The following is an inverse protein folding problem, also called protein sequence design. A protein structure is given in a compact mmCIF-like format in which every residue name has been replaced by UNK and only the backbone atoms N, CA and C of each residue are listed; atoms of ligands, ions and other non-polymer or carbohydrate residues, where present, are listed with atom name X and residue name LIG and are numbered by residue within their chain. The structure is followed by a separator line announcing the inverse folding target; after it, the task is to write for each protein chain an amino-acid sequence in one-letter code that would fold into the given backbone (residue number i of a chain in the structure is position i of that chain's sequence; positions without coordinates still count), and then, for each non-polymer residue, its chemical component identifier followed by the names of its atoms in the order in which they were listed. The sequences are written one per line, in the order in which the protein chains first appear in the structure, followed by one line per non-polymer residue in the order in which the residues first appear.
data_IF_838006331950
#
_entry.id   IF_838006331950
#
_cell.length_a   1.000
_cell.length_b   1.000
_cell.length_c   1.000
_cell.angle_alpha   90.00
_cell.angle_beta   90.00
_cell.angle_gamma   90.00
#
_symmetry.space_group_name_H-M   'P 1'
#
loop_
_entity.id
_entity.type
_entity.pdbx_description
1 polymer ?
#
# COMPACT_ATOMS: atom_id res chain seq x y z
N UNK A 1 8.25 0.01 -0.95
CA UNK A 1 8.79 -1.27 -1.12
C UNK A 1 8.40 -1.26 0.09
N UNK A 2 7.80 -2.75 0.51
CA UNK A 2 7.17 -3.46 1.31
C UNK A 2 7.73 -3.51 2.47
N UNK A 3 6.95 -3.31 3.35
CA UNK A 3 7.61 -3.14 4.70
C UNK A 3 8.51 -4.08 5.55
N UNK A 4 8.29 -5.40 5.06
CA UNK A 4 8.89 -6.62 5.26
C UNK A 4 10.20 -6.66 4.45
N UNK A 5 10.60 -6.15 3.43
CA UNK A 5 11.65 -6.24 2.35
C UNK A 5 12.26 -4.92 3.11
N UNK A 6 11.79 -4.34 3.86
CA UNK A 6 12.76 -2.86 4.75
C UNK A 6 13.16 -3.37 5.47
N UNK A 7 12.37 -4.12 6.72
CA UNK A 7 12.80 -4.63 7.54
C UNK A 7 13.84 -5.71 7.84
N UNK A 8 13.45 -6.65 5.96
CA UNK A 8 14.76 -7.84 6.05
C UNK A 8 15.91 -7.07 5.45
N UNK A 9 16.14 -6.25 5.16
CA UNK A 9 16.96 -5.41 4.96
C UNK A 9 18.23 -4.67 5.79
N UNK A 10 17.54 -4.23 6.74
CA UNK A 10 17.73 -3.34 7.85
C UNK A 10 18.38 -4.64 8.35
N UNK A 11 17.82 -5.62 9.00
CA UNK A 11 18.41 -6.42 10.05
C UNK A 11 19.34 -7.13 8.91
N UNK A 12 19.91 -7.58 7.39
CA UNK A 12 20.58 -8.13 6.57
C UNK A 12 22.18 -7.26 7.43
N UNK A 13 21.87 -6.10 7.31
CA UNK A 13 23.01 -4.99 6.26
C UNK A 13 23.70 -5.25 8.47
N UNK A 14 22.65 -4.97 9.24
CA UNK A 14 22.91 -5.02 10.61
C UNK A 14 23.39 -6.41 10.86
N UNK A 15 23.38 -7.33 10.46
CA UNK A 15 24.20 -8.66 10.80
C UNK A 15 25.98 -8.92 9.97
N UNK A 16 25.50 -8.03 9.10
CA UNK A 16 27.10 -8.10 7.72
C UNK A 16 27.77 -6.86 9.01
N UNK A 17 27.69 -5.97 9.87
CA UNK A 17 28.10 -5.07 10.30
C UNK A 17 28.94 -5.78 11.75
N UNK A 18 27.87 -6.87 12.08
CA UNK A 18 28.57 -7.48 13.45
C UNK A 18 28.65 -8.69 13.07
N UNK A 19 29.78 -8.84 12.13
CA UNK A 19 29.91 -10.56 11.33
C UNK A 19 31.33 -9.83 10.83
N UNK A 20 31.09 -8.58 10.19
CA UNK A 20 32.55 -8.22 10.04
C UNK A 20 33.16 -7.49 11.17
N UNK A 21 32.56 -6.71 12.16
CA UNK A 21 33.57 -6.38 13.25
C UNK A 21 33.75 -7.91 14.33
N UNK A 22 33.27 -8.99 14.27
CA UNK A 22 33.50 -10.20 14.82
C UNK A 22 34.78 -11.12 14.24
N UNK A 23 34.65 -10.48 13.10
CA UNK A 23 35.89 -11.15 12.06
C UNK A 23 37.10 -10.69 12.26
N UNK A 24 37.40 -9.41 12.33
CA UNK A 24 38.29 -8.31 12.78
C UNK A 24 38.88 -8.39 14.33
N UNK A 25 37.77 -8.61 15.36
CA UNK A 25 38.19 -8.83 16.73
C UNK A 25 38.90 -10.21 16.53
N UNK A 26 38.35 -11.59 15.86
CA UNK A 26 38.87 -12.69 15.99
C UNK A 26 40.30 -12.41 15.04
N UNK A 27 40.25 -11.72 13.55
CA UNK A 27 41.68 -11.91 13.52
C UNK A 27 43.20 -11.19 14.28
N UNK A 28 42.64 -9.94 14.96
CA UNK A 28 43.63 -8.93 16.07
C UNK A 28 43.70 -10.51 17.30
N UNK A 29 42.72 -10.84 17.96
CA UNK A 29 42.66 -12.03 19.01
C UNK A 29 43.83 -12.95 18.30
N UNK A 30 43.06 -13.77 17.37
CA UNK A 30 44.53 -14.80 16.94
C UNK A 30 46.24 -14.39 16.48
N UNK A 31 45.71 -13.44 15.78
CA UNK A 31 47.01 -12.77 15.87
C UNK A 31 48.18 -12.54 17.11
N UNK A 32 47.68 -12.22 17.93
CA UNK A 32 47.93 -11.76 19.33
C UNK A 32 48.46 -13.03 20.19
N UNK A 33 47.70 -14.72 20.05
CA UNK A 33 48.14 -15.18 20.84
C UNK A 33 49.38 -15.59 20.11
N UNK A 34 49.55 -16.18 18.79
CA UNK A 34 50.13 -16.99 17.54
C UNK A 34 51.64 -15.87 18.12
N UNK A 35 51.84 -14.37 18.16
CA UNK A 35 52.79 -13.73 18.60
C UNK A 35 53.06 -14.22 19.93
N UNK A 36 52.31 -14.01 21.06
CA UNK A 36 52.50 -14.41 22.15
C UNK A 36 53.08 -16.50 22.57
N UNK A 37 52.68 -16.90 21.88
CA UNK A 37 53.27 -18.64 21.58
C UNK A 37 54.52 -18.57 20.94
N UNK A 38 54.68 -17.81 19.82
CA UNK A 38 56.73 -17.50 19.59
C UNK A 38 57.51 -16.89 20.37
N UNK A 39 56.89 -16.02 20.95
CA UNK A 39 57.69 -15.36 22.43
C UNK A 39 58.06 -15.92 23.43
N UNK A 40 57.04 -17.38 23.74
CA UNK A 40 57.29 -18.27 24.98
C UNK A 40 58.13 -19.17 24.29
N UNK A 41 57.90 -19.58 22.94
CA UNK A 41 58.80 -20.61 22.22
C UNK A 41 60.38 -19.91 22.38
N UNK A 42 60.39 -18.78 21.61
CA UNK A 42 62.02 -18.27 21.89
C UNK A 42 62.02 -18.36 23.08
N UNK A 43 61.59 -17.64 24.16
CA UNK A 43 62.18 -17.78 25.76
C UNK A 43 62.74 -19.29 25.84
N UNK A 44 62.14 -20.21 25.59
CA UNK A 44 62.55 -21.73 26.23
C UNK A 44 63.25 -21.92 25.19
N UNK A 45 63.82 -21.66 24.04
CA UNK A 45 64.93 -21.80 23.18
C UNK A 45 66.08 -20.60 24.21
N UNK A 46 65.84 -19.40 24.46
CA UNK A 46 66.80 -18.92 25.30
C UNK A 46 67.15 -19.64 26.92
N UNK A 47 66.46 -20.42 27.25
CA UNK A 47 66.56 -20.75 28.74
C UNK A 47 67.58 -21.98 28.47
N UNK A 48 67.38 -23.43 27.21
CA UNK A 48 68.27 -24.07 26.71
C UNK A 48 69.19 -23.92 26.46
N UNK A 49 69.86 -22.52 25.97
CA UNK A 49 70.92 -22.36 25.16
C UNK A 49 71.88 -21.73 26.63
N UNK A 50 71.01 -21.13 27.59
CA UNK A 50 71.95 -20.47 28.88
C UNK A 50 72.11 -21.86 29.58
N UNK A 51 71.45 -22.82 29.53
CA UNK A 51 71.41 -24.11 30.45
C UNK A 51 72.51 -25.06 29.43
N UNK A 52 72.52 -25.17 28.63
CA UNK A 52 73.78 -25.78 27.58
C UNK A 52 75.00 -24.96 27.86
N UNK A 53 75.03 -23.72 27.72
CA UNK A 53 76.39 -23.20 28.06
C UNK A 53 77.36 -23.57 29.05
N UNK A 54 76.15 -23.56 30.54
CA UNK A 54 76.39 -23.59 31.85
C UNK A 54 77.01 -24.21 32.45
N UNK A 55 76.16 -25.99 31.02
CA UNK A 55 76.75 -27.52 31.58
C UNK A 55 77.56 -27.78 30.86
N UNK A 56 78.24 -27.41 29.52
CA UNK A 56 79.61 -27.95 28.35
C UNK A 56 80.55 -26.87 29.06
N UNK A 57 80.09 -25.52 29.08
CA UNK A 57 80.67 -24.96 29.08
C UNK A 57 82.07 -24.55 27.75
N UNK A 58 80.27 -24.35 26.57
CA UNK A 58 80.82 -24.03 24.96
C UNK A 58 79.38 -23.69 24.59
N UNK A 59 79.99 -22.71 23.66
CA UNK A 59 78.80 -22.22 22.53
C UNK A 59 78.05 -23.22 22.04
N UNK A 60 76.94 -23.29 21.47
CA UNK A 60 76.04 -24.30 20.80
C UNK A 60 76.63 -24.33 19.49
N UNK A 61 76.85 -24.83 18.59
CA UNK A 61 77.57 -24.40 16.68
C UNK A 61 75.90 -23.52 16.65
N UNK A 62 76.57 -22.83 15.71
CA UNK A 62 75.18 -21.91 15.15
C UNK A 62 75.06 -22.75 13.92
N UNK A 63 73.76 -23.33 14.18
CA UNK A 63 73.28 -24.20 12.55
C UNK A 63 72.31 -23.24 12.09
N UNK A 64 72.47 -22.84 10.63
CA UNK A 64 71.55 -22.21 9.67
C UNK A 64 70.67 -22.93 9.56
N UNK A 65 69.85 -23.77 10.42
CA UNK A 65 69.00 -24.48 9.77
C UNK A 65 68.00 -23.59 9.04
N UNK A 66 67.09 -23.67 8.21
CA UNK A 66 66.60 -23.23 7.30
C UNK A 66 65.20 -22.35 7.50
N UNK A 67 65.04 -22.94 8.98
CA UNK A 67 63.53 -22.73 10.06
C UNK A 67 63.97 -21.99 11.37
N UNK A 68 65.17 -22.34 12.22
CA UNK A 68 65.37 -21.78 13.29
C UNK A 68 67.04 -21.23 13.22
N UNK A 69 67.14 -19.78 12.99
CA UNK A 69 68.60 -19.50 13.30
C UNK A 69 69.21 -19.20 14.84
N UNK A 70 70.37 -19.71 14.86
CA UNK A 70 70.95 -18.72 16.58
C UNK A 70 72.21 -18.28 15.65
N UNK A 71 72.52 -17.30 15.97
CA UNK A 71 73.60 -16.34 15.82
C UNK A 71 74.18 -15.51 17.22
N UNK A 72 75.65 -16.24 17.44
CA UNK A 72 76.31 -15.08 18.41
C UNK A 72 76.69 -14.60 17.56
N UNK A 73 77.21 -13.39 18.39
CA UNK A 73 78.39 -12.03 17.75
C UNK A 73 78.82 -11.77 19.06
N UNK A 74 80.21 -11.20 19.06
CA UNK A 74 81.18 -11.12 20.27
C UNK A 74 81.04 -9.57 20.29
N UNK A 75 80.48 -9.01 21.70
CA UNK A 75 80.24 -7.90 21.69
C UNK A 75 81.63 -7.50 22.98
N UNK A 76 82.34 -8.11 23.10
CA UNK A 76 83.60 -7.68 24.26
C UNK A 76 82.79 -7.29 25.34
N UNK A 77 83.17 -6.25 26.25
CA UNK A 77 82.45 -5.99 27.71
C UNK A 77 81.17 -5.04 27.51
N UNK A 78 80.20 -4.88 26.49
CA UNK A 78 79.25 -4.26 25.92
C UNK A 78 78.24 -5.15 26.28
N UNK A 79 77.35 -5.42 27.14
CA UNK A 79 76.33 -6.00 27.64
C UNK A 79 74.73 -5.57 26.68
N UNK A 80 74.33 -5.85 25.32
CA UNK A 80 73.10 -6.01 24.67
C UNK A 80 72.12 -6.00 25.65
N UNK A 81 70.86 -4.85 25.32
CA UNK A 81 69.50 -5.42 25.89
C UNK A 81 68.82 -6.40 25.24
N UNK A 82 68.25 -6.76 26.07
CA UNK A 82 66.94 -7.93 25.70
C UNK A 82 65.85 -7.77 24.81
N UNK A 83 65.42 -8.10 23.70
CA UNK A 83 64.27 -7.19 22.39
C UNK A 83 63.78 -8.23 21.66
N UNK A 84 62.42 -8.46 21.71
CA UNK A 84 61.86 -8.91 20.91
C UNK A 84 61.57 -8.01 19.62
N UNK A 85 61.82 -8.84 18.32
CA UNK A 85 61.37 -7.62 16.87
C UNK A 85 61.00 -8.66 16.01
N UNK A 86 60.08 -8.13 15.20
CA UNK A 86 60.20 -8.51 13.75
C UNK A 86 60.96 -8.02 12.64
N UNK A 87 60.94 -9.42 12.06
CA UNK A 87 62.14 -8.47 10.72
C UNK A 87 61.79 -9.36 9.77
N UNK A 88 62.25 -8.88 8.30
CA UNK A 88 62.18 -9.45 7.54
C UNK A 88 63.71 -10.16 7.30
N UNK A 89 63.68 -11.44 6.76
CA UNK A 89 64.83 -12.29 6.75
C UNK A 89 64.80 -13.10 5.10
N UNK A 90 65.79 -13.08 4.51
CA UNK A 90 65.49 -13.83 2.94
C UNK A 90 65.80 -15.05 3.29
N UNK A 91 64.55 -16.13 3.38
CA UNK A 91 64.73 -17.56 3.18
C UNK A 91 65.37 -18.33 2.02
N UNK A 92 66.10 -18.69 1.96
CA UNK A 92 67.48 -19.48 1.05
C UNK A 92 66.59 -21.00 0.51
N UNK A 93 66.15 -21.61 1.29
CA UNK A 93 64.77 -22.54 0.63
C UNK A 93 63.83 -22.15 0.47
N UNK A 94 63.01 -20.85 -0.43
CA UNK A 94 61.64 -20.66 -0.79
C UNK A 94 62.09 -19.48 -1.26
N UNK A 95 63.82 -18.37 -1.50
CA UNK A 95 63.97 -17.91 -2.63
C UNK A 95 63.18 -16.24 -2.20
N UNK A 96 62.05 -16.25 -0.99
CA UNK A 96 61.63 -14.99 -0.43
C UNK A 96 62.20 -14.52 0.21
N UNK A 97 61.43 -13.07 0.69
CA UNK A 97 61.77 -12.30 2.13
C UNK A 97 60.17 -13.06 3.00
N UNK A 98 60.76 -13.46 4.57
CA UNK A 98 59.73 -14.06 5.40
C UNK A 98 59.84 -13.09 6.06
N UNK A 99 58.73 -12.95 7.11
CA UNK A 99 58.76 -12.28 8.62
C UNK A 99 59.21 -13.27 9.57
N UNK A 100 60.33 -12.89 10.80
CA UNK A 100 60.64 -13.72 11.29
C UNK A 100 60.26 -12.92 12.95
N UNK A 101 60.47 -13.67 14.02
CA UNK A 101 60.13 -12.84 15.13
C UNK A 101 61.52 -13.77 15.55
N UNK A 102 62.51 -12.37 16.17
CA UNK A 102 63.32 -12.43 16.42
C UNK A 102 63.82 -11.94 17.78
N UNK A 103 64.27 -12.48 18.73
CA UNK A 103 64.68 -12.40 20.19
C UNK A 103 66.06 -12.13 20.17
N UNK A 104 66.93 -10.97 20.71
CA UNK A 104 67.91 -11.07 20.89
C UNK A 104 68.07 -10.64 22.73
N UNK A 105 68.88 -11.51 23.20
CA UNK A 105 69.55 -11.52 24.92
C UNK A 105 71.05 -11.34 24.65
N UNK A 106 71.73 -10.96 25.75
CA UNK A 106 72.74 -10.93 26.25
C UNK A 106 73.10 -12.64 26.84
N UNK A 107 74.36 -12.61 26.61
CA UNK A 107 75.08 -14.12 27.09
C UNK A 107 76.64 -13.67 27.53
N UNK A 108 76.48 -14.10 28.94
CA UNK A 108 78.16 -14.25 29.59
C UNK A 108 78.64 -15.58 29.50
N UNK A 109 80.08 -14.99 28.80
CA UNK A 109 81.00 -16.83 28.41
C UNK A 109 82.42 -16.39 28.19
N UNK A 110 83.51 -16.94 29.01
CA UNK A 110 85.03 -16.92 28.40
C UNK A 110 84.71 -14.96 28.60
N UNK A 111 84.74 -14.81 29.86
CA UNK A 111 84.76 -13.36 30.34
C UNK A 111 84.73 -12.45 29.57
N UNK A 112 83.24 -12.43 28.76
CA UNK A 112 83.15 -11.53 27.24
C UNK A 112 82.03 -11.37 27.44
N UNK A 113 80.91 -10.66 26.69
CA UNK A 113 79.51 -11.12 26.61
C UNK A 113 79.20 -10.54 25.23
N UNK A 114 78.21 -11.76 24.85
CA UNK A 114 77.44 -11.97 23.52
C UNK A 114 76.29 -12.01 23.15
N UNK A 115 75.90 -11.59 22.16
CA UNK A 115 74.82 -10.83 21.51
C UNK A 115 74.15 -12.48 20.83
N UNK A 116 73.26 -13.08 21.30
CA UNK A 116 72.62 -14.02 21.03
C UNK A 116 71.33 -13.51 20.15
N UNK A 117 71.36 -14.12 18.84
CA UNK A 117 69.93 -13.97 18.33
C UNK A 117 69.37 -15.14 17.58
N UNK A 118 68.17 -14.97 18.15
CA UNK A 118 67.09 -16.35 17.75
C UNK A 118 66.44 -15.66 17.16
N UNK A 119 66.34 -16.62 15.70
CA UNK A 119 65.13 -15.87 14.81
C UNK A 119 63.88 -17.00 14.07
N UNK A 120 62.72 -17.19 14.71
CA UNK A 120 61.52 -18.06 14.25
C UNK A 120 60.87 -17.58 12.75
N UNK A 121 60.77 -18.40 11.96
CA UNK A 121 59.97 -18.04 10.89
C UNK A 121 58.87 -17.99 11.00
N UNK A 122 57.58 -16.81 10.63
CA UNK A 122 56.06 -17.16 10.74
C UNK A 122 55.45 -17.70 9.93
N UNK A 123 56.17 -18.46 9.32
CA UNK A 123 55.35 -18.83 8.26
C UNK A 123 54.82 -20.94 8.80
N UNK A 124 55.52 -21.28 9.67
CA UNK A 124 54.77 -22.48 10.18
C UNK A 124 53.26 -22.37 10.58
N UNK A 125 53.08 -21.07 10.97
CA UNK A 125 52.08 -20.65 11.74
C UNK A 125 50.99 -19.78 10.63
N UNK A 126 51.51 -19.62 9.98
CA UNK A 126 50.44 -19.42 8.24
C UNK A 126 49.60 -19.97 7.88
N UNK A 127 50.17 -21.28 7.82
CA UNK A 127 49.52 -22.00 6.92
C UNK A 127 47.89 -22.20 8.28
N UNK A 128 48.05 -22.64 9.76
CA UNK A 128 47.18 -23.05 11.03
C UNK A 128 46.12 -21.79 10.86
N UNK A 129 46.91 -20.55 11.15
CA UNK A 129 46.27 -19.15 11.24
C UNK A 129 44.98 -18.71 9.25
N UNK A 130 45.60 -19.34 8.44
CA UNK A 130 45.00 -19.00 7.22
C UNK A 130 44.03 -20.06 7.04
N UNK A 131 44.41 -21.11 7.89
CA UNK A 131 42.88 -22.32 7.91
C UNK A 131 42.25 -21.43 8.65
N UNK A 132 42.51 -21.35 10.21
CA UNK A 132 41.41 -20.86 10.50
C UNK A 132 40.57 -19.82 10.41
N UNK A 133 41.36 -18.74 9.17
CA UNK A 133 40.64 -17.29 9.01
C UNK A 133 39.46 -18.08 7.88
N UNK A 134 39.69 -18.90 6.77
CA UNK A 134 39.19 -19.36 6.08
C UNK A 134 38.15 -20.23 6.56
N UNK A 135 38.02 -21.35 7.88
CA UNK A 135 36.83 -21.67 7.97
C UNK A 135 36.21 -20.79 9.10
N UNK A 136 36.52 -19.59 9.70
CA UNK A 136 35.17 -18.80 10.16
C UNK A 136 34.66 -17.70 9.07
N UNK A 137 35.64 -17.45 8.00
CA UNK A 137 34.53 -16.87 7.13
C UNK A 137 33.68 -17.74 6.55
N UNK A 138 33.80 -19.04 6.37
CA UNK A 138 33.04 -19.90 5.67
C UNK A 138 31.86 -20.03 6.51
N UNK A 139 32.40 -20.70 8.00
CA UNK A 139 31.24 -20.43 9.12
C UNK A 139 30.19 -19.01 8.99
N UNK A 140 30.75 -18.31 8.92
CA UNK A 140 30.25 -16.85 8.90
C UNK A 140 28.88 -16.61 7.99
N UNK A 141 29.61 -17.13 6.33
CA UNK A 141 28.66 -16.95 5.38
C UNK A 141 27.65 -18.17 5.25
N UNK A 142 27.97 -19.51 6.03
CA UNK A 142 26.98 -20.48 6.29
C UNK A 142 25.72 -19.97 7.40
N UNK A 143 26.01 -19.05 8.64
CA UNK A 143 24.97 -18.55 9.32
C UNK A 143 24.37 -17.83 8.50
N UNK A 144 24.87 -16.39 7.99
CA UNK A 144 24.32 -15.37 6.96
C UNK A 144 23.04 -15.57 6.50
N UNK A 145 23.81 -17.02 5.54
CA UNK A 145 22.60 -17.91 5.02
C UNK A 145 21.27 -18.31 5.02
N UNK A 146 21.60 -19.04 6.80
CA UNK A 146 20.60 -19.38 7.26
C UNK A 146 19.79 -18.58 7.81
N UNK A 147 20.41 -17.39 8.19
CA UNK A 147 19.70 -16.49 9.00
C UNK A 147 18.53 -15.99 8.22
N UNK A 148 19.07 -15.27 6.97
CA UNK A 148 18.65 -14.83 6.27
C UNK A 148 17.13 -15.75 5.72
N UNK A 149 17.62 -16.50 5.41
CA UNK A 149 16.11 -17.64 4.98
C UNK A 149 15.18 -18.15 6.77
N UNK A 150 15.76 -18.13 7.25
CA UNK A 150 14.94 -18.53 8.54
C UNK A 150 14.22 -17.21 9.12
N UNK A 151 14.92 -16.25 8.79
CA UNK A 151 14.03 -14.76 9.39
C UNK A 151 13.19 -14.82 8.02
N UNK A 152 13.00 -14.70 6.87
CA UNK A 152 12.30 -14.54 5.53
C UNK A 152 11.02 -15.98 5.89
N UNK A 153 11.19 -16.64 6.36
CA UNK A 153 9.97 -17.51 6.79
C UNK A 153 9.55 -17.22 8.19
N UNK A 154 9.79 -16.95 8.74
CA UNK A 154 9.59 -16.31 10.33
C UNK A 154 8.66 -15.05 10.16
N UNK A 155 9.05 -14.65 9.28
CA UNK A 155 8.64 -13.09 9.19
C UNK A 155 7.29 -13.25 8.41
N UNK A 156 7.30 -13.91 7.27
CA UNK A 156 6.34 -14.56 6.22
C UNK A 156 5.09 -14.74 6.95
N UNK A 157 5.47 -15.60 8.18
CA UNK A 157 4.47 -16.51 8.63
C UNK A 157 4.00 -15.52 9.69
N UNK A 158 4.60 -14.66 10.51
CA UNK A 158 3.89 -13.66 11.44
C UNK A 158 3.47 -12.86 10.61
N UNK A 159 3.41 -12.05 9.69
CA UNK A 159 2.13 -11.36 8.99
C UNK A 159 1.26 -11.58 8.25
N UNK A 160 1.21 -13.34 8.32
CA UNK A 160 0.18 -13.46 6.97
C UNK A 160 -1.13 -12.96 7.64
N UNK A 161 -1.89 -13.16 8.91
CA UNK A 161 -3.02 -12.64 9.89
C UNK A 161 -3.16 -11.50 9.20
N UNK A 162 -2.25 -10.45 9.40
CA UNK A 162 -1.97 -9.20 8.90
C UNK A 162 -2.93 -8.70 8.03
N UNK A 163 -2.06 -9.50 6.70
CA UNK A 163 -2.32 -9.39 5.18
C UNK A 163 -3.84 -9.90 4.64
N UNK A 164 -3.97 -11.01 5.50
CA UNK A 164 -5.24 -11.48 5.19
C UNK A 164 -6.64 -10.93 5.90
N UNK A 165 -6.16 -10.20 7.38
CA UNK A 165 -7.39 -9.00 7.91
C UNK A 165 -7.38 -7.73 7.18
N UNK A 166 -6.50 -7.24 6.31
CA UNK A 166 -6.21 -6.55 5.74
C UNK A 166 -7.14 -6.86 4.21
N UNK A 167 -6.91 -7.88 3.67
CA UNK A 167 -8.20 -8.34 2.68
C UNK A 167 -9.05 -8.69 2.85
N UNK A 168 -9.73 -8.39 4.05
CA UNK A 168 -10.92 -8.88 4.74
C UNK A 168 -11.85 -7.65 4.58
N UNK A 169 -10.52 -6.60 5.52
CA UNK A 169 -11.63 -5.18 5.54
C UNK A 169 -12.04 -4.44 4.10
N UNK A 170 -10.48 -4.44 2.91
CA UNK A 170 -10.51 -4.07 2.06
C UNK A 170 -11.91 -4.66 1.11
N UNK A 171 -12.12 -5.60 1.17
CA UNK A 171 -13.33 -6.30 0.44
C UNK A 171 -14.59 -6.34 1.32
N UNK A 172 -14.73 -5.81 2.50
CA UNK A 172 -15.94 -5.37 3.25
C UNK A 172 -17.19 -4.20 2.22
N UNK A 173 -18.31 -4.91 2.38
CA UNK A 173 -19.35 -3.76 2.17
C UNK A 173 -20.33 -3.57 3.26
N UNK A 174 -21.20 -2.74 3.38
CA UNK A 174 -22.28 -2.12 4.08
C UNK A 174 -23.09 -3.08 3.17
N UNK A 175 -24.47 -3.62 4.30
CA UNK A 175 -25.46 -4.59 4.20
C UNK A 175 -24.96 -5.68 3.66
N UNK A 176 -23.69 -6.69 3.67
CA UNK A 176 -23.63 -8.10 3.77
C UNK A 176 -24.30 -9.23 4.86
N UNK A 177 -24.67 -10.04 4.36
CA UNK A 177 -25.30 -11.00 5.06
C UNK A 177 -24.21 -11.89 6.07
N UNK A 178 -23.29 -11.86 5.97
CA UNK A 178 -21.80 -11.87 7.07
C UNK A 178 -21.34 -11.23 7.58
N UNK A 179 -20.87 -10.95 8.90
CA UNK A 179 -19.73 -10.09 9.40
C UNK A 179 -18.85 -10.66 9.13
N UNK A 180 -17.43 -9.95 9.07
CA UNK A 180 -16.48 -10.26 8.50
C UNK A 180 -15.71 -10.73 9.88
N UNK A 181 -14.89 -12.15 9.37
CA UNK A 181 -14.12 -13.24 10.16
C UNK A 181 -13.24 -12.79 9.68
N UNK A 182 -12.59 -12.49 11.33
CA UNK A 182 -11.12 -12.06 11.08
C UNK A 182 -10.15 -13.09 11.56
N UNK A 183 -8.66 -13.63 11.26
CA UNK A 183 -7.96 -14.63 11.61
C UNK A 183 -7.48 -14.41 12.89
N UNK A 184 -7.52 -16.25 13.36
CA UNK A 184 -7.23 -15.79 14.50
C UNK A 184 -5.76 -15.57 14.70
N UNK A 185 -5.15 -14.75 15.74
CA UNK A 185 -3.69 -14.72 15.74
C UNK A 185 -2.75 -15.03 16.97
N UNK A 186 -1.66 -15.28 17.53
CA UNK A 186 -0.57 -15.43 18.53
C UNK A 186 -0.18 -14.07 19.03
N UNK A 187 0.07 -12.91 17.73
CA UNK A 187 0.60 -11.98 18.21
C UNK A 187 -0.25 -10.67 18.68
N UNK A 188 -0.31 -10.43 19.89
CA UNK A 188 -1.62 -9.21 20.59
C UNK A 188 -1.39 -8.20 19.49
N UNK A 189 -0.33 -7.54 19.25
CA UNK A 189 -1.12 -6.63 18.15
C UNK A 189 -2.31 -6.69 17.31
N UNK A 190 -2.08 -7.65 16.77
CA UNK A 190 -2.66 -8.25 15.37
C UNK A 190 -3.96 -8.68 16.10
N UNK A 191 -4.05 -9.20 17.53
CA UNK A 191 -5.37 -9.52 17.52
C UNK A 191 -6.11 -7.98 18.00
N UNK A 192 -5.67 -7.44 19.05
CA UNK A 192 -6.26 -5.74 19.37
C UNK A 192 -6.52 -4.76 18.28
N UNK A 193 -5.71 -5.46 16.83
CA UNK A 193 -6.60 -4.58 15.92
C UNK A 193 -7.40 -5.69 15.06
N UNK A 194 -7.40 -6.65 15.22
CA UNK A 194 -8.42 -7.45 14.49
C UNK A 194 -9.84 -7.46 15.41
N UNK A 195 -9.43 -7.03 16.47
CA UNK A 195 -11.00 -6.76 17.83
C UNK A 195 -11.23 -5.67 17.47
N UNK A 196 -10.72 -4.43 17.07
CA UNK A 196 -10.90 -2.83 16.74
C UNK A 196 -11.26 -3.01 15.71
N UNK A 197 -10.94 -3.30 14.19
CA UNK A 197 -11.53 -3.94 13.31
C UNK A 197 -13.28 -4.10 12.76
N UNK A 198 -13.22 -5.39 14.19
CA UNK A 198 -14.72 -6.60 14.46
C UNK A 198 -15.70 -5.02 14.85
N UNK A 199 -15.15 -4.44 16.08
CA UNK A 199 -16.07 -3.41 16.66
C UNK A 199 -16.91 -2.22 15.70
N UNK A 200 -15.14 -1.77 15.04
CA UNK A 200 -15.89 -0.74 13.88
C UNK A 200 -16.31 -1.41 12.60
N UNK A 201 -16.08 -2.45 12.18
CA UNK A 201 -17.46 -2.90 10.99
C UNK A 201 -19.17 -2.96 11.47
N UNK A 202 -19.13 -3.70 12.89
CA UNK A 202 -20.28 -4.17 13.46
C UNK A 202 -20.99 -2.54 13.73
N UNK A 203 -20.50 -1.96 14.52
CA UNK A 203 -21.14 -0.10 14.69
C UNK A 203 -21.34 0.48 13.13
N UNK A 204 -20.25 0.11 12.43
CA UNK A 204 -21.16 0.81 10.64
C UNK A 204 -21.97 0.04 10.53
N UNK A 205 -22.49 -1.56 10.79
CA UNK A 205 -23.14 -1.78 9.51
C UNK A 205 -24.18 -1.80 10.82
N UNK A 206 -24.40 -1.69 11.73
CA UNK A 206 -25.61 -1.20 12.86
C UNK A 206 -26.09 0.29 12.99
N UNK A 207 -25.22 1.27 12.65
CA UNK A 207 -25.32 2.68 11.88
C UNK A 207 -26.15 2.69 10.78
N UNK A 208 -25.35 2.15 9.95
CA UNK A 208 -26.05 1.69 8.25
C UNK A 208 -27.69 1.08 8.28
N UNK A 209 -28.16 0.07 8.59
CA UNK A 209 -29.29 -0.31 9.53
C UNK A 209 -30.37 0.31 9.86
N UNK A 210 -30.04 1.17 10.95
CA UNK A 210 -31.06 2.21 11.36
C UNK A 210 -30.84 3.16 10.65
N UNK A 211 -30.01 3.70 9.86
CA UNK A 211 -30.50 4.70 8.68
C UNK A 211 -31.51 4.15 7.89
N UNK A 212 -30.99 2.72 7.17
CA UNK A 212 -31.65 2.36 6.24
C UNK A 212 -33.27 2.08 6.78
N UNK A 213 -33.60 1.62 7.85
CA UNK A 213 -34.83 1.52 8.53
C UNK A 213 -35.50 3.31 8.93
N UNK A 214 -35.01 3.88 8.62
CA UNK A 214 -35.53 5.13 9.32
C UNK A 214 -35.51 5.70 8.17
N UNK A 215 -34.96 5.63 6.78
CA UNK A 215 -35.33 6.31 5.36
C UNK A 215 -36.56 5.18 4.92
N UNK A 216 -36.73 4.09 5.12
CA UNK A 216 -38.03 3.12 4.81
C UNK A 216 -39.21 3.94 5.51
N UNK A 217 -38.86 3.61 6.59
CA UNK A 217 -40.25 4.43 7.95
C UNK A 217 -40.45 5.44 7.19
N UNK A 218 -39.43 6.70 7.01
CA UNK A 218 -39.67 8.11 6.53
C UNK A 218 -40.28 8.12 5.35
N UNK A 219 -40.30 7.37 4.79
CA UNK A 219 -40.76 7.16 3.50
C UNK A 219 -42.27 6.82 2.79
N UNK A 220 -42.44 5.60 3.96
CA UNK A 220 -43.61 5.72 4.22
C UNK A 220 -45.00 6.73 5.19
N UNK A 221 -43.95 6.92 6.25
CA UNK A 221 -45.14 7.72 6.96
C UNK A 221 -45.22 9.58 6.04
N UNK A 222 -44.52 10.00 5.06
CA UNK A 222 -44.26 10.74 4.70
C UNK A 222 -45.42 10.91 3.38
N UNK A 223 -45.17 9.57 2.63
CA UNK A 223 -46.19 9.60 1.59
C UNK A 223 -47.96 9.13 2.21
N UNK A 224 -48.27 8.27 2.96
CA UNK A 224 -49.59 8.09 3.69
C UNK A 224 -49.79 9.53 3.51
N UNK A 225 -50.00 10.61 4.80
CA UNK A 225 -51.11 11.58 5.26
C UNK A 225 -50.92 13.05 4.12
N UNK A 226 -49.49 12.70 2.55
CA UNK A 226 -49.53 13.58 1.92
C UNK A 226 -50.58 12.82 0.53
N UNK A 227 -50.90 11.26 0.60
CA UNK A 227 -51.86 10.62 -0.50
C UNK A 227 -53.01 10.80 0.25
N UNK A 228 -53.86 10.94 1.51
CA UNK A 228 -54.85 11.33 2.01
C UNK A 228 -55.08 12.42 1.80
N UNK A 229 -54.26 13.98 1.89
CA UNK A 229 -54.32 15.39 1.67
C UNK A 229 -54.49 15.66 0.15
N UNK A 230 -54.01 14.59 -0.85
CA UNK A 230 -54.11 14.96 -2.43
C UNK A 230 -55.33 14.27 -2.62
N UNK A 231 -56.18 13.20 -2.08
CA UNK A 231 -57.47 12.27 -2.10
C UNK A 231 -58.60 14.08 -1.61
N UNK A 232 -58.58 14.36 -0.63
CA UNK A 232 -59.46 14.90 -0.16
C UNK A 232 -59.31 16.04 -1.29
N UNK A 233 -58.51 16.82 -2.09
CA UNK A 233 -58.14 18.02 -2.68
C UNK A 233 -58.94 17.33 -4.05
N UNK A 234 -58.45 15.87 -4.70
CA UNK A 234 -58.86 15.52 -5.50
C UNK A 234 -60.54 15.57 -5.60
N UNK A 235 -60.92 15.41 -4.18
CA UNK A 235 -62.73 14.66 -4.11
C UNK A 235 -63.28 16.09 -4.14
N UNK A 236 -62.77 17.31 -3.45
CA UNK A 236 -62.98 19.11 -3.75
C UNK A 236 -63.16 19.37 -4.87
N UNK A 237 -61.90 19.46 -5.96
CA UNK A 237 -62.00 19.50 -7.05
C UNK A 237 -63.49 19.30 -8.02
N UNK A 238 -63.91 18.11 -7.42
CA UNK A 238 -65.02 17.14 -8.25
C UNK A 238 -66.18 17.93 -7.62
N UNK A 239 -66.24 18.71 -6.73
CA UNK A 239 -67.76 19.21 -6.69
C UNK A 239 -67.79 20.07 -7.51
N UNK A 240 -69.77 20.01 -7.60
CA UNK A 240 -70.61 20.99 -8.91
C UNK A 240 -70.34 22.40 -8.58
N UNK A 241 -70.89 22.40 -7.39
CA UNK A 241 -70.64 24.25 -6.50
C UNK A 241 -69.68 24.70 -6.10
N UNK A 242 -68.49 24.40 -6.50
CA UNK A 242 -67.35 25.52 -6.19
C UNK A 242 -67.36 27.11 -7.08
N UNK A 243 -67.05 27.74 -6.01
CA UNK A 243 -67.00 29.13 -6.18
C UNK A 243 -65.72 29.20 -7.17
N UNK A 244 -65.18 29.91 -7.90
CA UNK A 244 -63.92 30.21 -8.92
C UNK A 244 -62.69 30.51 -8.27
N UNK A 245 -63.24 31.15 -6.75
CA UNK A 245 -62.39 31.67 -5.86
C UNK A 245 -61.78 30.11 -5.14
N UNK A 246 -62.59 29.39 -4.94
CA UNK A 246 -62.34 27.61 -3.94
C UNK A 246 -61.48 26.93 -4.96
N UNK A 247 -62.26 26.70 -6.38
CA UNK A 247 -61.60 26.04 -7.32
C UNK A 247 -59.72 26.81 -7.58
N UNK A 248 -59.53 28.10 -7.33
CA UNK A 248 -58.56 28.31 -7.61
C UNK A 248 -57.59 28.08 -6.42
N UNK A 249 -58.33 28.13 -5.23
CA UNK A 249 -57.59 27.63 -3.32
C UNK A 249 -57.17 25.72 -3.71
N UNK A 250 -57.99 25.17 -4.17
CA UNK A 250 -57.80 23.66 -4.40
C UNK A 250 -56.78 23.77 -5.50
N UNK A 251 -56.60 24.44 -6.41
CA UNK A 251 -55.74 24.06 -7.59
C UNK A 251 -54.09 23.96 -7.16
N UNK A 252 -54.43 25.62 -6.66
CA UNK A 252 -53.31 25.85 -5.97
C UNK A 252 -52.50 24.72 -4.57
N UNK A 253 -53.40 24.78 -3.80
CA UNK A 253 -53.19 23.50 -2.81
C UNK A 253 -52.76 22.08 -3.57
N UNK A 254 -53.31 21.77 -4.11
CA UNK A 254 -52.90 20.27 -4.81
C UNK A 254 -51.69 20.55 -5.80
N UNK A 255 -51.09 21.47 -6.53
CA UNK A 255 -50.18 21.68 -7.28
C UNK A 255 -48.95 21.44 -5.82
N UNK A 256 -49.16 22.50 -4.74
CA UNK A 256 -48.12 22.59 -3.60
C UNK A 256 -47.89 21.15 -3.15
N UNK A 257 -48.92 20.30 -2.85
CA UNK A 257 -48.85 18.60 -2.45
C UNK A 257 -48.19 18.13 -3.63
N UNK A 258 -48.74 18.39 -3.96
CA UNK A 258 -47.79 17.60 -5.58
C UNK A 258 -46.49 17.66 -5.67
N UNK A 259 -45.77 19.14 -5.45
CA UNK A 259 -44.44 19.36 -5.11
C UNK A 259 -43.35 18.47 -4.34
N UNK A 260 -44.48 18.86 -2.85
CA UNK A 260 -44.22 18.59 -1.70
C UNK A 260 -43.89 16.76 -1.89
N UNK A 261 -44.59 16.07 -2.29
CA UNK A 261 -44.84 14.56 -2.46
C UNK A 261 -43.31 14.24 -3.59
N UNK A 262 -43.21 15.12 -4.64
CA UNK A 262 -42.10 14.44 -5.49
C UNK A 262 -40.72 14.95 -5.25
N UNK A 263 -40.79 16.02 -3.91
CA UNK A 263 -39.28 16.22 -3.53
C UNK A 263 -38.87 15.59 -2.88
N UNK A 264 -40.00 15.17 -1.71
CA UNK A 264 -39.64 14.03 -0.60
C UNK A 264 -39.43 12.61 -0.99
N UNK A 265 -40.15 12.39 -2.16
CA UNK A 265 -39.58 11.20 -3.02
C UNK A 265 -37.93 11.04 -3.37
N UNK A 266 -37.86 12.33 -4.09
CA UNK A 266 -36.32 12.75 -4.44
C UNK A 266 -35.17 12.38 -3.77
N UNK A 267 -35.81 13.24 -2.68
CA UNK A 267 -34.88 13.45 -0.96
C UNK A 267 -34.59 11.96 -0.88
N UNK A 268 -35.67 11.41 -0.29
CA UNK A 268 -35.56 9.71 0.35
C UNK A 268 -34.67 9.07 -1.07
N UNK A 269 -34.98 8.91 -2.33
CA UNK A 269 -33.99 8.41 -2.94
C UNK A 269 -32.69 8.70 -3.19
N UNK A 270 -32.25 9.96 -2.80
CA UNK A 270 -31.08 10.37 -2.68
C UNK A 270 -30.69 9.76 -1.74
N UNK A 271 -31.16 9.58 -0.15
CA UNK A 271 -30.84 9.22 0.89
C UNK A 271 -29.99 7.35 0.21
N UNK A 272 -31.39 6.98 -0.40
CA UNK A 272 -31.24 5.36 -0.39
C UNK A 272 -29.55 5.30 -1.34
N UNK A 273 -29.55 6.01 -2.46
CA UNK A 273 -28.44 5.84 -3.40
C UNK A 273 -27.25 6.27 -2.19
N UNK A 274 -27.12 7.59 -1.57
CA UNK A 274 -25.99 7.51 -0.97
C UNK A 274 -25.18 6.45 0.02
N UNK A 275 -26.59 5.64 1.12
CA UNK A 275 -26.42 4.80 1.74
C UNK A 275 -26.29 3.12 0.83
N UNK A 276 -26.01 2.97 -0.39
CA UNK A 276 -25.59 2.35 -1.04
C UNK A 276 -26.80 0.89 -1.05
N UNK A 277 -27.60 1.41 -0.94
CA UNK A 277 -28.87 0.62 -0.71
C UNK A 277 -29.13 -0.02 -2.31
N UNK A 278 -28.64 -0.13 -3.59
CA UNK A 278 -29.26 -0.93 -4.49
C UNK A 278 -27.69 -1.66 -4.80
N UNK A 279 -27.49 -2.68 -4.48
CA UNK A 279 -26.50 -3.62 -3.92
C UNK A 279 -26.56 -4.35 -5.32
N UNK A 280 -27.78 -4.95 -6.28
CA UNK A 280 -27.83 -6.07 -7.09
C UNK A 280 -27.68 -5.17 -8.34
N UNK A 281 -26.12 -5.10 -8.78
CA UNK A 281 -25.65 -5.03 -10.36
C UNK A 281 -25.45 -5.96 -11.16
N UNK A 282 -26.21 -5.79 -12.55
CA UNK A 282 -26.41 -6.51 -13.85
C UNK A 282 -26.02 -6.13 -14.30
N UNK A 283 -25.29 -7.27 -15.11
CA UNK A 283 -24.87 -6.70 -16.86
C UNK A 283 -26.02 -6.82 -17.57
N UNK A 284 -26.31 -5.20 -18.57
CA UNK A 284 -27.44 -4.66 -18.72
C UNK A 284 -26.94 -4.07 -20.59
N UNK A 285 -27.77 -4.89 -21.33
CA UNK A 285 -27.99 -4.17 -22.91
C UNK A 285 -28.33 -2.72 -22.71
N UNK A 286 -27.51 -1.65 -22.84
CA UNK A 286 -28.36 -0.20 -22.69
C UNK A 286 -28.68 0.02 -24.20
N UNK A 287 -28.60 -0.30 -24.87
CA UNK A 287 -29.06 0.06 -26.40
C UNK A 287 -30.98 -0.75 -26.29
N UNK A 288 -31.61 -2.05 -25.99
CA UNK A 288 -32.37 -1.96 -25.17
C UNK A 288 -33.31 -1.21 -24.53
N UNK A 289 -32.63 -0.65 -23.26
CA UNK A 289 -33.10 0.22 -22.35
C UNK A 289 -33.30 1.49 -23.06
N UNK A 290 -32.05 1.96 -23.70
CA UNK A 290 -32.75 3.46 -24.31
C UNK A 290 -33.55 3.27 -25.59
N UNK A 291 -34.10 2.33 -26.04
CA UNK A 291 -34.83 2.38 -26.77
C UNK A 291 -36.14 2.48 -26.20
N UNK A 292 -36.40 1.38 -25.43
CA UNK A 292 -37.35 1.36 -24.62
C UNK A 292 -37.98 2.59 -24.11
N UNK A 293 -37.08 3.66 -23.36
CA UNK A 293 -37.15 5.18 -23.24
C UNK A 293 -37.47 6.11 -24.22
N UNK A 294 -37.25 5.89 -25.32
CA UNK A 294 -37.39 6.79 -26.39
C UNK A 294 -38.70 6.12 -26.73
N UNK A 295 -39.45 5.31 -26.66
CA UNK A 295 -40.59 4.85 -27.05
C UNK A 295 -41.64 5.38 -26.47
N UNK A 296 -41.21 5.17 -24.68
CA UNK A 296 -42.08 6.09 -22.97
C UNK A 296 -42.22 7.08 -23.41
N UNK A 297 -40.81 7.95 -24.13
CA UNK A 297 -41.40 9.44 -24.24
C UNK A 297 -41.70 9.85 -25.36
N UNK A 298 -42.13 8.98 -26.70
CA UNK A 298 -41.99 9.78 -28.17
C UNK A 298 -44.16 10.36 -28.30
N UNK A 299 -45.20 9.98 -27.22
CA UNK A 299 -46.34 11.04 -27.46
C UNK A 299 -46.04 11.98 -26.48
N UNK A 300 -44.85 12.32 -25.56
CA UNK A 300 -44.88 13.58 -24.70
C UNK A 300 -43.93 14.37 -25.81
N UNK A 301 -43.03 14.08 -27.01
CA UNK A 301 -42.54 14.78 -27.37
C UNK A 301 -43.24 15.03 -28.81
N UNK A 302 -43.49 14.28 -29.57
CA UNK A 302 -45.03 14.25 -30.28
C UNK A 302 -46.02 15.48 -29.81
N UNK A 303 -46.13 15.74 -28.65
CA UNK A 303 -47.48 16.68 -28.24
C UNK A 303 -46.80 18.01 -27.93
N UNK A 304 -45.29 17.93 -27.52
CA UNK A 304 -44.17 19.36 -28.41
C UNK A 304 -44.12 19.55 -29.00
N UNK A 305 -44.30 18.90 -30.46
CA UNK A 305 -43.54 18.85 -31.72
C UNK A 305 -41.97 18.82 -31.70
N UNK A 306 -41.64 18.09 -30.89
CA UNK A 306 -40.00 17.83 -30.88
C UNK A 306 -39.85 16.85 -31.39
N UNK A 307 -38.92 17.28 -32.30
CA UNK A 307 -37.72 16.12 -33.02
C UNK A 307 -37.13 14.85 -32.83
N UNK A 308 -37.11 13.77 -32.57
CA UNK A 308 -36.05 12.97 -32.13
C UNK A 308 -34.98 12.04 -33.22
N UNK A 309 -33.66 12.60 -32.95
CA UNK A 309 -32.78 11.79 -33.83
C UNK A 309 -31.97 10.71 -32.92
N UNK A 310 -32.04 9.52 -33.23
CA UNK A 310 -31.59 8.41 -32.27
C UNK A 310 -30.54 7.47 -33.22
N UNK A 311 -28.68 7.18 -32.93
CA UNK A 311 -27.85 6.73 -33.53
C UNK A 311 -27.66 5.83 -32.06
N UNK A 312 -27.87 4.33 -32.06
CA UNK A 312 -27.81 3.01 -30.85
C UNK A 312 -26.99 2.33 -31.28
N UNK A 313 -25.69 2.22 -30.80
CA UNK A 313 -24.92 0.57 -31.08
C UNK A 313 -25.26 0.27 -29.86
N UNK A 314 -24.53 -1.16 -29.71
CA UNK A 314 -24.99 -2.39 -29.01
C UNK A 314 -23.87 -1.80 -27.89
N UNK A 315 -24.17 -2.09 -26.68
CA UNK A 315 -23.44 -1.67 -25.73
C UNK A 315 -23.63 -1.94 -24.07
N UNK A 316 -22.50 -2.37 -23.17
CA UNK A 316 -23.13 -3.13 -21.89
C UNK A 316 -22.69 -2.40 -20.87
N UNK A 317 -23.67 -1.93 -19.80
CA UNK A 317 -23.21 -1.59 -18.87
C UNK A 317 -23.07 -2.90 -17.08
N UNK A 318 -22.51 -2.12 -16.46
CA UNK A 318 -22.90 -2.90 -15.16
C UNK A 318 -23.23 -2.06 -14.38
N UNK A 319 -25.01 -2.22 -13.79
CA UNK A 319 -25.00 -1.36 -13.16
C UNK A 319 -26.41 -1.97 -11.96
N UNK A 320 -27.53 -1.39 -10.75
CA UNK A 320 -28.53 -1.80 -10.70
C UNK A 320 -29.50 -1.78 -11.98
N UNK A 321 -30.25 -2.33 -12.17
CA UNK A 321 -31.49 -2.26 -13.08
C UNK A 321 -32.54 -1.03 -12.37
N UNK A 322 -32.74 -0.69 -11.36
CA UNK A 322 -33.52 0.12 -10.79
C UNK A 322 -32.93 1.93 -11.10
N UNK A 323 -31.05 1.93 -10.58
CA UNK A 323 -30.35 2.65 -11.07
C UNK A 323 -30.35 2.85 -12.20
N UNK A 324 -30.17 2.45 -12.99
CA UNK A 324 -30.40 2.80 -14.51
C UNK A 324 -31.12 3.45 -14.82
N UNK A 325 -32.93 2.57 -14.33
CA UNK A 325 -34.18 3.12 -14.80
C UNK A 325 -34.53 4.68 -14.91
N UNK A 326 -33.89 5.04 -13.45
CA UNK A 326 -34.30 6.57 -12.43
C UNK A 326 -32.82 7.11 -13.27
N UNK A 327 -31.54 6.92 -13.75
CA UNK A 327 -30.71 7.56 -14.56
C UNK A 327 -31.28 7.97 -16.02
N UNK A 328 -32.18 7.19 -16.41
CA UNK A 328 -32.53 7.61 -17.87
C UNK A 328 -33.37 8.07 -17.68
N UNK A 329 -34.50 7.72 -17.15
CA UNK A 329 -35.74 8.55 -16.82
C UNK A 329 -35.34 10.45 -16.22
N UNK A 330 -34.02 10.55 -15.66
CA UNK A 330 -33.77 11.92 -15.43
C UNK A 330 -33.37 12.53 -16.43
N UNK A 331 -32.77 11.70 -17.36
CA UNK A 331 -31.54 12.90 -18.08
C UNK A 331 -33.01 13.23 -19.70
N UNK A 332 -33.94 11.70 -19.99
CA UNK A 332 -34.90 12.04 -20.97
C UNK A 332 -36.02 12.61 -20.47
N UNK A 333 -36.59 13.23 -19.22
CA UNK A 333 -37.20 14.25 -18.62
C UNK A 333 -36.53 15.50 -19.10
N UNK A 334 -35.18 15.46 -18.53
CA UNK A 334 -34.81 16.50 -19.09
C UNK A 334 -35.03 17.35 -20.05
N UNK A 335 -34.34 16.45 -21.27
CA UNK A 335 -33.60 16.40 -22.34
C UNK A 335 -35.64 16.83 -22.83
N UNK A 336 -36.56 16.72 -21.96
CA UNK A 336 -38.26 16.92 -23.02
C UNK A 336 -38.75 18.07 -22.11
N UNK A 337 -38.65 18.43 -20.42
CA UNK A 337 -38.68 19.87 -20.02
C UNK A 337 -38.08 20.62 -20.45
N UNK A 338 -37.00 20.85 -20.75
CA UNK A 338 -35.62 21.93 -21.03
C UNK A 338 -35.29 21.94 -22.11
N UNK A 339 -36.10 21.55 -23.05
CA UNK A 339 -36.52 21.38 -24.69
C UNK A 339 -36.88 23.02 -25.42
N UNK A 340 -36.98 23.76 -26.13
CA UNK A 340 -37.88 24.62 -26.80
C UNK A 340 -38.50 24.05 -27.64
N UNK A 341 -39.97 25.20 -27.80
CA UNK A 341 -41.21 24.25 -29.04
C UNK A 341 -40.65 24.32 -30.12
N UNK A 342 -40.91 23.15 -30.49
CA UNK A 342 -40.79 22.60 -31.73
C UNK A 342 -38.67 21.90 -32.01
N UNK A 343 -38.08 21.83 -30.87
CA UNK A 343 -37.25 21.73 -30.62
C UNK A 343 -36.67 20.01 -31.31
N UNK A 344 -35.15 19.80 -30.65
CA UNK A 344 -34.65 18.39 -31.29
C UNK A 344 -34.10 17.71 -30.01
N UNK A 345 -34.33 16.71 -29.55
CA UNK A 345 -33.40 15.24 -28.75
C UNK A 345 -32.71 14.87 -29.85
N UNK A 346 -31.43 14.47 -29.26
CA UNK A 346 -30.29 13.81 -30.06
C UNK A 346 -29.77 12.64 -29.10
N UNK A 347 -29.73 11.29 -29.31
CA UNK A 347 -29.30 10.17 -28.75
C UNK A 347 -28.50 9.28 -29.34
N UNK A 348 -27.08 9.39 -28.67
CA UNK A 348 -26.42 8.84 -29.13
C UNK A 348 -25.55 7.76 -28.42
N UNK A 349 -25.69 6.21 -29.00
CA UNK A 349 -24.81 5.26 -27.51
C UNK A 349 -23.72 4.46 -28.28
N UNK A 350 -22.85 4.87 -28.27
CA UNK A 350 -21.61 3.95 -28.53
C UNK A 350 -20.99 2.81 -27.72
N UNK A 351 -19.55 2.25 -27.74
CA UNK A 351 -19.50 1.36 -26.62
C UNK A 351 -19.61 1.28 -25.52
N UNK A 352 -19.35 2.68 -25.18
CA UNK A 352 -18.75 3.09 -23.99
C UNK A 352 -19.24 4.65 -23.32
N UNK A 353 -20.01 5.10 -23.99
CA UNK A 353 -20.51 6.17 -24.20
C UNK A 353 -22.21 6.52 -24.08
N UNK A 354 -23.05 7.27 -23.78
CA UNK A 354 -24.21 7.21 -24.16
C UNK A 354 -24.39 9.16 -23.70
N UNK A 355 -24.51 10.05 -24.56
CA UNK A 355 -24.78 11.23 -25.10
C UNK A 355 -26.15 11.57 -25.07
N UNK A 356 -27.13 12.23 -24.42
CA UNK A 356 -28.58 12.80 -24.48
C UNK A 356 -28.07 13.97 -24.66
N UNK A 357 -27.93 14.77 -25.91
CA UNK A 357 -28.80 16.41 -25.97
C UNK A 357 -30.01 16.37 -26.71
N UNK A 358 -30.40 17.73 -25.83
CA UNK A 358 -31.81 18.66 -26.48
C UNK A 358 -30.97 19.96 -26.75
N UNK A 359 -31.86 20.68 -27.65
CA UNK A 359 -31.98 22.53 -27.75
C UNK A 359 -32.76 22.68 -26.91
N UNK A 360 -32.40 23.87 -26.40
CA UNK A 360 -32.69 24.87 -25.05
C UNK A 360 -32.16 26.03 -25.32
N UNK A 361 -32.01 27.10 -24.01
CA UNK A 361 -31.85 28.28 -23.75
C UNK A 361 -30.42 28.74 -24.53
N UNK A 362 -30.44 29.82 -25.50
CA UNK A 362 -29.00 30.28 -26.33
C UNK A 362 -27.64 30.45 -25.41
N UNK A 363 -27.77 29.47 -23.85
CA UNK A 363 -26.40 30.40 -23.14
C UNK A 363 -26.16 28.78 -22.14
N UNK A 364 -24.70 28.42 -21.70
CA UNK A 364 -24.05 27.37 -21.19
C UNK A 364 -24.71 27.78 -19.52
N UNK A 365 -25.05 26.60 -19.00
CA UNK A 365 -25.60 26.16 -17.77
C UNK A 365 -23.99 26.16 -17.49
N UNK A 366 -24.10 27.01 -15.59
CA UNK A 366 -23.15 26.77 -14.99
C UNK A 366 -22.43 25.34 -14.58
N UNK A 367 -21.52 25.01 -15.11
CA UNK A 367 -21.10 23.75 -15.13
C UNK A 367 -21.01 23.03 -13.25
N UNK A 368 -20.40 24.23 -12.44
CA UNK A 368 -20.18 24.17 -11.27
C UNK A 368 -21.44 24.27 -10.13
N UNK A 369 -22.52 24.24 -10.51
CA UNK A 369 -23.68 24.60 -10.28
C UNK A 369 -24.60 23.79 -10.39
N UNK A 370 -24.57 23.11 -11.88
CA UNK A 370 -25.07 22.31 -12.52
C UNK A 370 -25.51 20.79 -11.36
N UNK A 371 -24.82 20.14 -10.85
CA UNK A 371 -25.43 19.28 -10.26
C UNK A 371 -25.55 19.33 -8.66
N UNK A 372 -25.38 20.07 -8.45
CA UNK A 372 -26.55 20.57 -7.19
C UNK A 372 -27.47 20.54 -6.54
N UNK A 373 -27.64 20.34 -5.55
CA UNK A 373 -29.06 19.90 -4.91
C UNK A 373 -29.80 21.53 -4.94
N UNK A 374 -31.27 21.41 -5.72
CA UNK A 374 -31.83 22.41 -5.76
C UNK A 374 -31.93 23.75 -6.78
N UNK A 375 -30.58 23.39 -7.30
CA UNK A 375 -30.38 24.19 -8.42
C UNK A 375 -31.02 24.70 -9.55
N UNK A 376 -31.43 25.61 -10.00
CA UNK A 376 -32.64 26.08 -10.84
C UNK A 376 -31.87 27.32 -11.88
N UNK A 377 -31.97 27.19 -13.06
CA UNK A 377 -31.68 28.53 -14.22
C UNK A 377 -32.48 29.50 -14.12
N UNK A 378 -34.04 29.02 -13.59
CA UNK A 378 -34.92 30.01 -13.43
C UNK A 378 -35.41 30.08 -12.39
N UNK A 379 -36.10 30.47 -11.23
CA UNK A 379 -36.55 30.63 -9.99
C UNK A 379 -38.36 29.95 -10.11
N UNK A 380 -38.55 30.50 -11.54
CA UNK A 380 -40.06 30.31 -11.49
C UNK A 380 -40.37 28.93 -12.43
N UNK A 381 -39.49 28.30 -12.43
CA UNK A 381 -39.26 26.56 -12.87
C UNK A 381 -40.53 25.85 -12.07
N UNK A 382 -41.17 24.84 -12.52
CA UNK A 382 -42.15 24.28 -11.81
C UNK A 382 -41.39 22.43 -11.60
N UNK A 383 -39.90 22.77 -11.56
CA UNK A 383 -39.10 21.38 -10.84
C UNK A 383 -38.10 21.69 -9.73
N UNK A 384 -38.12 20.65 -9.18
CA UNK A 384 -37.50 20.73 -8.06
C UNK A 384 -35.98 20.94 -7.49
N UNK A 385 -35.47 20.66 -8.80
CA UNK A 385 -33.74 21.05 -9.18
C UNK A 385 -33.33 19.95 -8.47
N UNK A 386 -33.60 18.94 -8.64
CA UNK A 386 -33.13 17.48 -7.73
C UNK A 386 -32.84 16.55 -8.84
N UNK A 387 -33.26 16.45 -10.23
CA UNK A 387 -33.50 15.67 -11.23
C UNK A 387 -31.50 15.30 -11.21
N UNK A 388 -30.90 16.43 -12.03
CA UNK A 388 -28.91 16.21 -12.17
C UNK A 388 -28.41 15.93 -10.94
N UNK A 389 -28.88 16.19 -9.67
CA UNK A 389 -27.94 15.77 -8.60
C UNK A 389 -28.07 14.23 -8.38
N UNK A 390 -29.39 13.59 -8.79
CA UNK A 390 -29.85 12.12 -8.71
C UNK A 390 -28.82 11.69 -9.63
N UNK A 391 -28.78 12.05 -11.10
CA UNK A 391 -27.81 11.55 -11.71
C UNK A 391 -26.29 11.69 -11.58
N UNK A 392 -26.12 12.85 -11.07
CA UNK A 392 -24.70 12.70 -10.35
C UNK A 392 -24.57 12.09 -9.37
N UNK A 393 -25.51 11.44 -8.57
CA UNK A 393 -25.30 10.63 -7.42
C UNK A 393 -25.01 9.62 -7.95
N UNK A 394 -26.03 8.57 -8.77
CA UNK A 394 -26.00 7.57 -9.37
C UNK A 394 -24.86 6.90 -10.56
N UNK A 395 -24.33 7.94 -10.85
CA UNK A 395 -23.01 7.99 -11.80
C UNK A 395 -22.08 7.67 -10.66
N UNK A 396 -21.93 8.58 -9.50
CA UNK A 396 -21.17 8.13 -8.75
C UNK A 396 -20.54 6.97 -7.97
N UNK A 397 -21.80 6.05 -7.70
CA UNK A 397 -21.78 4.85 -6.94
C UNK A 397 -22.04 3.69 -8.44
N UNK A 398 -22.14 4.18 -9.39
CA UNK A 398 -21.73 3.45 -10.33
C UNK A 398 -20.39 3.47 -11.08
N UNK A 399 -19.80 4.34 -10.77
CA UNK A 399 -18.16 4.79 -11.51
C UNK A 399 -18.92 5.08 -13.00
N UNK A 400 -19.75 5.78 -13.12
CA UNK A 400 -19.99 6.68 -14.39
C UNK A 400 -19.37 7.75 -14.44
N UNK A 401 -18.37 8.17 -15.15
CA UNK A 401 -18.19 9.66 -15.52
C UNK A 401 -19.55 10.87 -16.29
N UNK A 402 -19.92 11.68 -15.31
CA UNK A 402 -20.90 12.48 -16.50
C UNK A 402 -20.44 13.74 -16.62
N UNK A 403 -20.29 14.12 -17.74
CA UNK A 403 -20.06 15.77 -18.05
C UNK A 403 -21.13 16.28 -18.77
N UNK A 404 -21.32 17.45 -18.88
CA UNK A 404 -21.97 18.27 -19.41
C UNK A 404 -20.70 19.27 -20.98
N UNK A 405 -21.61 19.03 -21.92
CA UNK A 405 -21.32 20.12 -22.53
C UNK A 405 -22.09 21.14 -23.53
N UNK A 406 -21.59 22.45 -23.75
CA UNK A 406 -23.13 23.13 -24.41
C UNK A 406 -22.31 23.17 -25.64
N UNK A 407 -22.30 23.15 -26.85
CA UNK A 407 -22.13 23.18 -28.72
C UNK A 407 -23.46 23.67 -29.53
N UNK A 408 -23.87 24.25 -30.47
CA UNK A 408 -24.69 24.33 -31.62
C UNK A 408 -25.80 24.95 -30.51
N UNK A 409 -26.04 25.77 -29.72
CA UNK A 409 -26.97 26.10 -29.18
C UNK A 409 -28.03 24.84 -28.43
N UNK A 410 -26.83 23.25 -28.15
CA UNK A 410 -26.89 22.14 -27.19
C UNK A 410 -26.91 21.89 -25.83
N UNK A 411 -27.76 21.50 -25.31
CA UNK A 411 -27.31 20.75 -23.66
C UNK A 411 -27.09 19.78 -23.78
N UNK A 412 -25.24 19.44 -23.96
CA UNK A 412 -25.42 17.82 -24.08
C UNK A 412 -25.16 16.87 -22.19
N UNK A 413 -25.76 16.13 -22.23
CA UNK A 413 -25.52 15.64 -21.29
C UNK A 413 -24.56 14.03 -21.78
N UNK A 414 -23.56 13.69 -20.73
CA UNK A 414 -22.75 12.82 -21.73
C UNK A 414 -21.73 11.62 -20.49
N UNK A 415 -22.33 10.36 -20.74
CA UNK A 415 -21.70 9.20 -19.53
C UNK A 415 -20.59 8.69 -20.27
N UNK A 416 -19.83 8.50 -19.27
CA UNK A 416 -18.91 7.37 -19.83
C UNK A 416 -18.67 6.29 -18.94
N UNK A 417 -18.43 4.90 -19.29
CA UNK A 417 -17.98 3.75 -17.97
C UNK A 417 -16.86 2.99 -18.51
#
# INVERSE_FOLDING_TARGET
MKLLTRYSLINLLVMVVIFWVSGVILYLFTKAILIREMDADLNGIEENVKIYVNRFNALPQSYPLDEERIKFVEKGQQKTERRFELVQLYSNREKKMHNFRKLDFPLWFNNQWYNVTLAKPLEGMRHLSSALVTISVITILIIILISVVLNGIVLRRLWKPFYESMNIMRNFKLGMVKAPVFPKTKVEEFSFMNESLLLATEKAEQDYMLLKEFTENASHEIQTPLSIIRSKLDMMMQEKELSRRQSELAKSAYSAVKKLSRLNQSLLLLAKIENQQFNNTHKIDLKEKVQDKIVQFQELWEGHKISVTSMLQKSVIIISPELLDILLNNLFSNASNHNIASGHVYIKLEQKQLIISNTGSSSPLDEKRLFRRFYKESANSNHNGLGLSIVKQISRVSAINTIYQFEDNRHSFILNW
#
